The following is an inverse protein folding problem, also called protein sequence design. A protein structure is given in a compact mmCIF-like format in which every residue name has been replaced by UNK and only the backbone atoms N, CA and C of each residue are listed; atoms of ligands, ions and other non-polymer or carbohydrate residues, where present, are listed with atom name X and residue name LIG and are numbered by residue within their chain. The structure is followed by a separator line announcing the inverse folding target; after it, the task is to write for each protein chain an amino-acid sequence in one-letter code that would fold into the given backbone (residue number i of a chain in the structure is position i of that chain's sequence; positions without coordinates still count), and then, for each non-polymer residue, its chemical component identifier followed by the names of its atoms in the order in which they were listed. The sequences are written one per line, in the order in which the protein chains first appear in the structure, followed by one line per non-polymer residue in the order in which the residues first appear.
data_IF_955557262925
#
_entry.id   IF_955557262925
#
_cell.length_a   1.000
_cell.length_b   1.000
_cell.length_c   1.000
_cell.angle_alpha   90.00
_cell.angle_beta   90.00
_cell.angle_gamma   90.00
#
_symmetry.space_group_name_H-M   'P 1'
#
loop_
_entity.id
_entity.type
_entity.pdbx_description
1 polymer ?
#
# COMPACT_ATOMS: atom_id res chain seq x y z
N UNK A 1 -19.88 3.55 7.83
CA UNK A 1 -18.73 3.24 7.05
C UNK A 1 -18.64 5.04 5.85
N UNK A 2 -17.79 5.24 6.01
CA UNK A 2 -17.26 6.77 5.10
C UNK A 2 -16.63 6.36 3.97
N UNK A 3 -16.25 6.52 3.24
CA UNK A 3 -16.01 6.88 1.99
C UNK A 3 -14.60 8.43 2.11
N UNK A 4 -13.37 7.58 1.47
CA UNK A 4 -12.01 8.87 1.55
C UNK A 4 -11.98 9.07 -0.11
N UNK A 5 -11.34 9.78 -0.65
CA UNK A 5 -10.70 9.91 -1.89
C UNK A 5 -9.13 9.73 -1.47
N UNK A 6 -8.79 7.93 -2.21
CA UNK A 6 -7.71 7.38 -2.34
C UNK A 6 -6.46 8.43 -3.20
N UNK A 7 -7.07 8.91 -4.13
CA UNK A 7 -6.30 9.63 -5.25
C UNK A 7 -6.59 9.41 -6.70
N UNK A 8 -6.20 10.04 -8.05
CA UNK A 8 -6.44 9.72 -9.17
C UNK A 8 -6.14 8.33 -9.50
N UNK A 9 -6.44 7.49 -10.71
CA UNK A 9 -6.22 6.06 -10.53
C UNK A 9 -4.83 6.40 -11.70
N UNK A 10 -5.11 7.50 -12.22
CA UNK A 10 -3.25 8.03 -13.36
C UNK A 10 -2.41 7.68 -12.29
N UNK A 11 -2.17 7.78 -10.87
CA UNK A 11 -1.37 8.52 -9.99
C UNK A 11 -0.72 7.26 -9.21
N UNK A 12 -1.72 5.77 -9.51
CA UNK A 12 -1.48 4.52 -9.45
C UNK A 12 -1.54 3.17 -10.38
N UNK A 13 -0.68 3.81 -11.63
CA UNK A 13 -0.63 2.69 -12.30
C UNK A 13 -0.48 1.12 -12.23
N UNK A 14 -0.68 -0.09 -12.90
CA UNK A 14 -0.74 -0.91 -12.76
C UNK A 14 0.86 -1.27 -12.06
N UNK A 15 1.29 -1.90 -10.92
CA UNK A 15 2.31 -2.08 -10.21
C UNK A 15 2.96 -1.48 -9.67
N UNK A 16 2.09 -0.17 -9.30
CA UNK A 16 2.79 1.19 -7.96
C UNK A 16 1.43 1.49 -7.16
N UNK A 17 2.25 2.28 -6.34
CA UNK A 17 1.75 2.15 -4.60
C UNK A 17 1.24 3.75 -4.59
N UNK A 18 0.63 3.94 -3.60
CA UNK A 18 0.23 5.50 -3.23
C UNK A 18 0.24 5.05 -1.80
N UNK A 19 0.67 5.80 -1.12
CA UNK A 19 0.62 6.24 0.52
C UNK A 19 -1.21 7.63 0.42
N UNK A 20 -2.19 7.19 1.07
CA UNK A 20 -3.03 7.77 1.71
C UNK A 20 -3.25 7.90 2.98
N UNK A 21 -3.17 9.35 3.42
CA UNK A 21 -3.35 10.06 5.09
C UNK A 21 -5.08 10.43 5.00
N UNK A 22 -5.50 9.54 6.17
CA UNK A 22 -6.84 9.88 6.35
C UNK A 22 -7.33 9.77 7.98
N UNK A 23 -7.96 10.86 8.72
CA UNK A 23 -8.03 10.51 10.12
C UNK A 23 -7.08 10.00 10.98
N UNK A 24 -5.90 10.48 10.90
CA UNK A 24 -4.37 10.09 11.71
C UNK A 24 -3.99 8.60 10.95
N UNK A 25 -4.79 7.85 10.05
CA UNK A 25 -4.12 6.81 9.44
C UNK A 25 -3.60 7.00 8.26
N UNK A 26 -2.64 6.14 7.67
CA UNK A 26 -1.92 5.92 6.43
C UNK A 26 -2.56 4.50 6.43
N UNK A 27 -2.72 4.40 4.95
CA UNK A 27 -3.11 3.37 4.06
C UNK A 27 -2.29 3.47 2.90
N UNK A 28 -2.15 2.46 2.29
CA UNK A 28 -1.20 2.29 1.34
C UNK A 28 -2.33 1.21 0.32
N UNK A 29 -2.14 2.19 -0.90
CA UNK A 29 -3.30 1.26 -1.83
C UNK A 29 -2.31 0.95 -3.08
N UNK A 30 -2.71 -0.58 -3.33
CA UNK A 30 -1.52 -1.28 -4.35
C UNK A 30 -2.40 -1.13 -5.67
N UNK A 31 -1.68 -0.99 -6.91
CA UNK A 31 -2.59 -1.81 -8.12
C UNK A 31 -1.71 -2.73 -8.50
N UNK A 32 -2.42 -4.04 -8.49
CA UNK A 32 -2.08 -5.28 -8.93
C UNK A 32 -2.63 -5.48 -9.87
N UNK A 33 -2.49 -5.34 -11.14
CA UNK A 33 -3.23 -6.04 -12.38
C UNK A 33 -4.22 -5.27 -13.03
N UNK A 34 -4.51 -3.86 -12.34
CA UNK A 34 -6.02 -2.98 -12.55
C UNK A 34 -6.69 -3.06 -11.50
N UNK A 35 -6.28 -3.84 -10.46
CA UNK A 35 -7.18 -4.15 -8.90
C UNK A 35 -6.57 -3.79 -8.25
N UNK A 36 -7.10 -2.71 -6.89
CA UNK A 36 -7.05 -2.03 -6.13
C UNK A 36 -6.84 -2.56 -4.97
N UNK A 37 -5.92 -3.06 -4.30
CA UNK A 37 -6.10 -2.98 -2.64
C UNK A 37 -5.56 -2.34 -1.59
N UNK A 38 -6.07 -2.31 -0.20
CA UNK A 38 -5.38 -1.33 0.41
C UNK A 38 -5.23 -2.39 1.76
N UNK A 39 -3.77 -1.46 2.64
CA UNK A 39 -4.13 -2.08 4.07
C UNK A 39 -3.20 -1.10 4.93
N UNK A 40 -2.95 -1.23 5.94
CA UNK A 40 -2.45 0.04 6.60
C UNK A 40 -0.96 0.12 6.32
N UNK A 41 -0.58 1.35 6.14
CA UNK A 41 0.77 1.24 5.43
C UNK A 41 1.98 1.93 6.52
N UNK A 42 1.82 0.76 8.14
CA UNK A 42 2.43 1.00 9.03
C UNK A 42 2.78 -0.44 9.09
N UNK A 43 4.13 -0.90 8.44
CA UNK A 43 5.07 -2.24 8.98
C UNK A 43 4.28 -2.42 10.49
N UNK A 44 4.01 -3.81 10.57
CA UNK A 44 3.09 -4.69 11.64
C UNK A 44 4.72 -4.40 12.58
N UNK A 45 5.73 -5.20 12.32
CA UNK A 45 7.22 -5.36 12.74
C UNK A 45 7.65 -3.93 13.64
N UNK A 46 8.07 -2.85 12.83
CA UNK A 46 8.66 -1.95 13.80
C UNK A 46 8.17 -0.48 13.12
N UNK A 47 7.48 -0.44 12.49
CA UNK A 47 6.49 0.74 11.88
C UNK A 47 7.04 1.53 10.65
N UNK A 48 7.62 0.90 9.70
CA UNK A 48 8.18 1.68 7.98
C UNK A 48 7.00 1.84 7.70
N UNK A 49 6.63 2.47 7.12
CA UNK A 49 6.21 2.88 5.82
C UNK A 49 6.16 1.78 4.70
N UNK A 50 4.88 0.72 4.32
CA UNK A 50 5.31 0.04 3.32
C UNK A 50 5.29 0.50 2.21
N UNK A 51 4.96 1.81 2.48
CA UNK A 51 4.63 2.46 0.86
C UNK A 51 5.86 2.82 0.44
N UNK A 52 6.69 2.80 0.71
CA UNK A 52 8.31 2.93 0.54
C UNK A 52 9.28 1.98 0.36
N UNK A 53 8.57 0.60 0.32
CA UNK A 53 8.80 -0.71 -0.06
C UNK A 53 9.15 -0.85 -1.55
N UNK A 54 8.60 -2.04 -1.62
CA UNK A 54 9.07 -2.82 -3.11
C UNK A 54 7.65 -3.68 -3.63
N UNK A 55 6.74 -3.11 -4.71
CA UNK A 55 5.97 -4.31 -4.89
C UNK A 55 6.45 -5.11 -5.89
N UNK A 56 6.06 -6.27 -6.20
CA UNK A 56 6.36 -7.59 -7.53
C UNK A 56 5.45 -8.45 -7.03
N UNK A 57 4.64 -8.06 -7.97
CA UNK A 57 2.92 -9.01 -8.22
C UNK A 57 2.61 -8.60 -7.24
N UNK A 58 1.72 -9.22 -6.63
CA UNK A 58 1.22 -8.89 -5.17
C UNK A 58 1.75 -8.73 -3.80
N UNK A 59 3.43 -9.10 -3.86
CA UNK A 59 4.25 -9.32 -2.72
C UNK A 59 4.72 -8.21 -2.51
N UNK A 60 4.18 -7.45 -0.93
CA UNK A 60 4.78 -6.21 -0.78
C UNK A 60 6.00 -6.48 -0.36
N UNK A 61 7.39 -5.68 0.03
CA UNK A 61 8.82 -6.38 0.75
C UNK A 61 8.59 -5.19 1.36
N UNK A 62 9.12 -4.80 2.90
CA UNK A 62 9.46 -3.99 3.78
C UNK A 62 10.49 -3.23 3.57
N UNK A 63 10.74 -1.58 3.17
CA UNK A 63 12.36 -1.38 3.00
C UNK A 63 13.07 -1.41 4.08
N UNK A 64 12.91 -1.72 5.48
CA UNK A 64 13.50 -1.80 6.46
C UNK A 64 14.04 -3.57 6.46
N UNK A 65 13.51 -4.12 7.23
CA UNK A 65 13.74 -5.59 7.21
C UNK A 65 13.56 -6.80 6.55
N UNK A 66 13.06 -6.65 5.15
CA UNK A 66 12.46 -7.57 4.27
C UNK A 66 11.63 -8.66 4.28
N UNK A 67 10.33 -7.86 5.59
CA UNK A 67 9.21 -8.75 5.91
C UNK A 67 8.70 -8.66 4.86
N UNK A 68 7.86 -9.93 4.20
CA UNK A 68 6.74 -9.53 2.63
C UNK A 68 5.41 -10.13 3.45
N UNK A 69 4.57 -9.55 2.65
CA UNK A 69 2.90 -9.63 3.22
C UNK A 69 2.65 -9.73 1.50
N UNK A 70 1.04 -10.29 1.31
CA UNK A 70 0.55 -10.64 0.11
C UNK A 70 -0.51 -9.18 0.04
N UNK A 71 -0.86 -8.54 -0.79
CA UNK A 71 -1.49 -7.33 -0.79
C UNK A 71 -3.14 -8.18 -0.78
N UNK A 72 -3.59 -9.25 -1.26
CA UNK A 72 -4.10 -9.83 -1.40
C UNK A 72 -5.36 -10.25 -0.94
N UNK A 73 -4.61 -10.39 0.44
CA UNK A 73 -4.91 -11.40 1.88
C UNK A 73 -5.34 -10.44 2.79
#
# INVERSE_FOLDING_TARGET
MGKILAGKTSDIPPGKMLKVESDGKAILVANIDGNYFAMDDICTHQGANLSEGTLDGSTLTCPWHGSTWDCKT
#
